data_IF_762652421827
#
_entry.id   IF_762652421827
#
_cell.length_a   1.000
_cell.length_b   1.000
_cell.length_c   1.000
_cell.angle_alpha   90.00
_cell.angle_beta   90.00
_cell.angle_gamma   90.00
#
_symmetry.space_group_name_H-M   'P 1'
#
loop_
_entity.id
_entity.type
_entity.pdbx_description
1 polymer ?
#
# COMPACT_ATOMS: atom_id res chain seq x y z
N UNK A 1 32.23 -49.88 7.63
CA UNK A 1 30.68 -48.86 7.09
C UNK A 1 30.21 -48.63 8.71
N UNK A 2 29.79 -47.31 9.04
CA UNK A 2 28.64 -46.60 9.39
C UNK A 2 28.72 -45.16 9.21
N UNK A 3 28.26 -44.69 8.43
CA UNK A 3 27.53 -43.70 7.19
C UNK A 3 27.32 -42.35 8.66
N UNK A 4 28.20 -41.03 8.49
CA UNK A 4 27.95 -40.38 9.25
C UNK A 4 27.17 -39.34 8.50
N UNK A 5 26.29 -39.02 9.04
CA UNK A 5 25.00 -38.32 8.25
C UNK A 5 25.12 -36.71 8.41
N UNK A 6 25.01 -35.89 7.43
CA UNK A 6 25.36 -34.50 7.38
C UNK A 6 24.70 -33.83 7.05
N UNK A 7 23.23 -33.63 7.53
CA UNK A 7 22.09 -33.04 7.70
C UNK A 7 22.15 -31.50 8.59
N UNK A 8 22.81 -31.15 7.68
CA UNK A 8 23.52 -29.65 8.01
C UNK A 8 22.01 -28.76 7.67
N UNK A 9 21.47 -28.68 8.18
CA UNK A 9 19.86 -27.72 7.90
C UNK A 9 20.82 -26.82 7.76
N UNK A 10 21.07 -25.85 6.85
CA UNK A 10 21.47 -24.48 6.14
C UNK A 10 20.16 -23.57 6.21
N UNK A 11 19.64 -23.16 7.27
CA UNK A 11 18.94 -22.02 7.34
C UNK A 11 18.25 -21.48 6.31
N UNK A 12 17.45 -21.07 5.30
CA UNK A 12 17.59 -20.45 4.35
C UNK A 12 17.31 -18.77 5.11
N UNK A 13 18.41 -18.22 4.99
CA UNK A 13 18.48 -16.61 4.93
C UNK A 13 17.07 -15.94 4.36
N UNK A 14 15.68 -15.92 5.07
CA UNK A 14 14.91 -14.90 4.35
C UNK A 14 15.58 -13.74 5.27
N UNK A 15 16.40 -13.05 4.70
CA UNK A 15 16.40 -11.41 5.53
C UNK A 15 15.31 -10.79 4.48
N UNK A 16 14.35 -10.52 5.11
CA UNK A 16 13.02 -9.78 4.66
C UNK A 16 14.17 -8.30 4.42
N UNK A 17 14.54 -7.87 3.04
CA UNK A 17 15.28 -6.85 3.05
C UNK A 17 13.70 -5.60 3.22
N UNK A 18 13.59 -5.07 4.58
CA UNK A 18 13.74 -3.97 4.92
C UNK A 18 14.39 -2.85 4.02
N UNK A 19 14.01 -2.55 3.03
CA UNK A 19 14.38 -1.15 2.53
C UNK A 19 13.94 -0.17 3.23
N UNK A 20 14.13 0.65 4.29
CA UNK A 20 13.62 1.74 5.39
C UNK A 20 14.07 2.55 4.18
N UNK A 21 12.83 3.02 3.62
CA UNK A 21 12.47 4.65 3.41
C UNK A 21 12.82 5.42 4.56
N UNK A 22 13.34 6.23 5.09
CA UNK A 22 13.67 7.16 5.98
C UNK A 22 12.65 7.67 7.22
N UNK A 23 12.40 7.06 8.03
CA UNK A 23 11.42 6.95 8.97
C UNK A 23 10.73 8.64 9.20
N UNK A 24 9.92 9.37 8.36
CA UNK A 24 9.01 10.27 8.96
C UNK A 24 8.26 9.95 10.46
N UNK A 25 8.79 10.40 11.28
CA UNK A 25 8.21 10.64 12.22
C UNK A 25 6.43 10.73 12.28
N UNK A 26 6.41 11.80 11.66
CA UNK A 26 5.11 12.15 11.55
C UNK A 26 3.67 11.28 10.64
N UNK A 27 4.30 9.92 10.03
CA UNK A 27 3.30 9.15 9.28
C UNK A 27 2.99 8.17 10.23
N UNK A 28 1.48 7.96 10.00
CA UNK A 28 1.36 6.95 11.09
C UNK A 28 1.13 5.47 10.60
N UNK A 29 2.49 4.43 11.63
CA UNK A 29 2.99 2.97 11.14
C UNK A 29 1.75 2.51 10.02
N UNK A 30 0.59 2.26 9.91
CA UNK A 30 -0.21 1.55 8.68
C UNK A 30 -0.39 1.99 7.84
N UNK A 31 0.22 3.33 7.56
CA UNK A 31 0.52 4.40 6.15
C UNK A 31 1.24 3.36 5.71
N UNK A 32 2.75 3.36 6.20
CA UNK A 32 3.60 2.37 5.60
C UNK A 32 3.78 1.09 5.64
N UNK A 33 2.96 0.38 6.55
CA UNK A 33 2.45 -0.77 6.40
C UNK A 33 1.79 -1.15 5.09
N UNK A 34 0.42 -0.37 5.09
CA UNK A 34 -0.14 -0.22 3.09
C UNK A 34 0.96 0.25 2.14
N UNK A 35 1.64 1.04 2.59
CA UNK A 35 2.33 1.48 1.23
C UNK A 35 3.11 0.19 0.64
N UNK A 36 3.76 -0.74 1.74
CA UNK A 36 4.50 -1.57 1.81
C UNK A 36 3.55 -2.53 1.01
N UNK A 37 2.85 -2.95 1.61
CA UNK A 37 1.72 -4.22 0.88
C UNK A 37 1.34 -3.96 -0.35
N UNK A 38 1.41 -2.56 -1.04
CA UNK A 38 1.26 -2.43 -2.50
C UNK A 38 2.10 -2.08 -3.12
N UNK A 39 3.61 -1.80 -3.05
CA UNK A 39 4.60 -1.27 -3.23
C UNK A 39 5.06 -1.93 -4.84
N UNK A 40 4.32 -2.98 -5.12
CA UNK A 40 4.67 -3.81 -6.09
C UNK A 40 3.75 -2.91 -7.31
N UNK A 41 2.65 -2.53 -7.01
CA UNK A 41 1.27 -2.05 -7.93
C UNK A 41 1.54 -0.53 -7.55
N UNK A 42 2.20 0.48 -6.62
CA UNK A 42 2.43 1.75 -6.82
C UNK A 42 3.05 1.78 -7.90
N UNK A 43 3.50 2.67 -8.92
CA UNK A 43 3.90 3.09 -9.91
C UNK A 43 3.68 4.69 -10.00
N UNK A 44 4.89 5.67 -10.75
CA UNK A 44 4.68 6.39 -11.69
C UNK A 44 5.26 6.44 -13.05
N UNK A 45 4.43 6.66 -13.91
CA UNK A 45 4.79 6.42 -15.54
C UNK A 45 5.14 7.75 -15.70
N UNK A 46 4.26 9.35 -15.01
CA UNK A 46 4.17 10.41 -15.40
C UNK A 46 3.80 11.13 -14.48
N UNK A 47 3.90 11.65 -14.13
CA UNK A 47 3.11 12.48 -12.79
C UNK A 47 2.03 13.55 -13.51
N UNK A 48 0.85 13.19 -12.72
CA UNK A 48 -0.55 13.90 -12.95
C UNK A 48 -1.19 13.65 -14.62
N UNK A 49 -0.40 12.36 -15.08
CA UNK A 49 -1.33 11.86 -16.02
C UNK A 49 -1.20 10.22 -15.62
N UNK A 50 -0.06 9.69 -15.68
CA UNK A 50 -0.27 8.24 -15.30
C UNK A 50 0.38 8.01 -13.74
N UNK A 51 0.37 7.52 -12.90
CA UNK A 51 -0.07 7.64 -11.52
C UNK A 51 -0.98 6.58 -11.02
N UNK A 52 0.26 5.32 -10.16
CA UNK A 52 -0.73 4.93 -8.88
C UNK A 52 -0.49 4.70 -7.88
N UNK A 53 -0.86 5.39 -7.06
CA UNK A 53 -0.91 5.97 -5.60
C UNK A 53 -1.71 5.15 -4.99
N UNK A 54 -1.33 5.55 -3.43
CA UNK A 54 -1.98 4.78 -2.62
C UNK A 54 -3.30 5.64 -1.58
N UNK A 55 -4.15 5.12 -1.41
CA UNK A 55 -5.54 6.37 -1.09
C UNK A 55 -6.12 5.92 0.04
N UNK A 56 -6.99 6.36 0.58
CA UNK A 56 -7.68 5.47 2.01
C UNK A 56 -9.18 6.14 1.63
N UNK A 57 -10.12 5.64 1.27
CA UNK A 57 -11.66 6.03 1.94
C UNK A 57 -12.32 5.80 2.88
N UNK A 58 -13.12 6.04 3.56
CA UNK A 58 -14.20 5.47 4.27
C UNK A 58 -15.41 4.56 3.35
N UNK A 59 -15.46 3.19 3.74
CA UNK A 59 -16.52 2.31 3.35
C UNK A 59 -16.65 1.06 3.65
N UNK A 60 -18.41 1.33 4.07
CA UNK A 60 -18.97 0.38 5.09
C UNK A 60 -18.30 0.56 6.72
N UNK A 61 -18.95 1.72 7.05
CA UNK A 61 -18.19 1.82 8.53
C UNK A 61 -16.45 1.66 8.52
N UNK A 62 -15.92 1.58 8.03
CA UNK A 62 -14.06 1.03 7.79
C UNK A 62 -13.08 1.98 6.89
N UNK A 63 -12.17 2.35 7.60
CA UNK A 63 -11.41 3.12 6.57
C UNK A 63 -10.52 2.13 6.12
N UNK A 64 -10.76 1.94 4.60
CA UNK A 64 -10.28 1.03 3.56
C UNK A 64 -8.77 1.63 3.02
N UNK A 65 -7.74 0.90 2.62
CA UNK A 65 -6.57 1.85 1.99
C UNK A 65 -6.68 1.29 0.40
N UNK A 66 -6.33 1.25 -0.71
CA UNK A 66 -6.81 0.97 -1.77
C UNK A 66 -5.61 1.16 -2.94
N UNK A 67 -5.00 1.09 -3.91
CA UNK A 67 -4.24 1.54 -5.11
C UNK A 67 -5.38 2.38 -5.93
N UNK A 68 -5.10 3.24 -6.59
CA UNK A 68 -6.16 4.43 -7.46
C UNK A 68 -5.19 4.27 -8.18
N UNK A 69 -5.66 4.37 -9.59
CA UNK A 69 -5.09 5.03 -11.07
C UNK A 69 -5.50 6.53 -11.03
N UNK A 70 -4.59 7.33 -11.14
CA UNK A 70 -5.09 8.99 -11.76
C UNK A 70 -4.54 9.06 -13.13
N UNK A 71 -5.45 9.01 -14.07
CA UNK A 71 -5.30 9.23 -14.99
C UNK A 71 -6.32 10.24 -15.55
N UNK A 72 -6.66 11.39 -15.67
CA UNK A 72 -7.85 12.20 -16.23
C UNK A 72 -8.56 12.18 -17.50
N UNK A 73 -7.70 11.60 -18.27
CA UNK A 73 -7.81 11.74 -19.66
C UNK A 73 -8.32 10.23 -19.87
N UNK A 74 -8.06 8.86 -19.10
CA UNK A 74 -8.20 7.37 -19.02
C UNK A 74 -9.42 6.89 -18.36
N UNK A 75 -10.32 6.06 -19.00
CA UNK A 75 -11.11 5.21 -18.24
C UNK A 75 -10.72 4.17 -17.66
N UNK A 76 -10.32 4.56 -16.23
CA UNK A 76 -9.52 3.48 -15.64
C UNK A 76 -10.54 3.04 -14.52
N UNK A 77 -10.19 1.85 -14.17
CA UNK A 77 -10.75 0.58 -13.81
C UNK A 77 -10.77 0.96 -12.12
N UNK A 78 -12.28 0.74 -11.99
CA UNK A 78 -12.19 1.30 -10.01
C UNK A 78 -11.55 0.25 -9.26
N UNK A 79 -11.01 0.72 -8.62
CA UNK A 79 -10.77 -0.85 -6.92
C UNK A 79 -11.41 -0.95 -6.82
N UNK A 80 -11.40 -2.74 -7.03
CA UNK A 80 -12.08 -3.89 -6.39
C UNK A 80 -12.02 -4.67 -4.80
N UNK A 81 -11.08 -3.80 -4.23
CA UNK A 81 -10.38 -4.33 -3.12
C UNK A 81 -9.88 -3.08 -2.30
N UNK A 82 -9.83 -3.32 -1.39
CA UNK A 82 -9.03 -2.26 0.09
C UNK A 82 -8.62 -3.23 1.04
N UNK A 83 -7.70 -2.66 1.58
CA UNK A 83 -7.09 -3.16 3.16
C UNK A 83 -7.72 -2.75 3.73
N UNK A 84 -8.00 -3.06 5.46
CA UNK A 84 -7.87 -1.89 6.70
C UNK A 84 -6.44 -2.33 7.28
N UNK A 85 -6.06 -1.08 8.03
CA UNK A 85 -4.92 -0.93 8.76
C UNK A 85 -4.50 -2.32 9.82
N UNK A 86 -5.90 -3.02 9.97
CA UNK A 86 -5.60 -4.14 10.79
C UNK A 86 -5.32 -5.68 9.80
N UNK A 87 -5.07 -5.24 8.57
CA UNK A 87 -5.08 -6.08 7.45
C UNK A 87 -5.86 -6.91 6.92
N UNK A 88 -7.33 -6.45 7.47
CA UNK A 88 -8.60 -7.39 6.87
C UNK A 88 -8.63 -6.93 5.17
N UNK A 89 -9.09 -7.56 4.46
CA UNK A 89 -9.34 -7.37 2.68
C UNK A 89 -10.39 -7.28 3.12
N UNK A 90 -10.84 -6.21 2.29
CA UNK A 90 -12.34 -5.46 1.86
C UNK A 90 -12.81 -5.51 0.63
N UNK A 91 -13.76 -6.95 0.55
CA UNK A 91 -14.27 -6.25 -1.30
C UNK A 91 -15.33 -5.11 -1.46
N UNK A 92 -15.28 -4.77 -2.61
CA UNK A 92 -15.75 -3.22 -2.91
C UNK A 92 -16.63 -3.65 -3.97
N UNK A 93 -18.22 -3.70 -4.10
CA UNK A 93 -19.06 -4.23 -4.34
C UNK A 93 -19.42 -3.08 -5.83
N UNK A 94 -19.87 -2.20 -5.28
CA UNK A 94 -19.53 -0.64 -5.81
C UNK A 94 -18.85 0.53 -5.30
N UNK A 95 -18.34 0.85 -6.57
CA UNK A 95 -17.25 2.17 -5.95
C UNK A 95 -17.74 3.41 -5.18
N UNK A 96 -19.15 3.30 -6.22
CA UNK A 96 -19.77 4.57 -6.24
C UNK A 96 -20.27 4.74 -4.24
N UNK A 97 -19.97 3.74 -3.54
CA UNK A 97 -20.69 3.65 -2.10
C UNK A 97 -19.01 3.81 -1.50
N UNK A 98 -18.15 4.53 -2.18
CA UNK A 98 -16.88 4.44 -1.37
C UNK A 98 -16.73 6.24 -1.31
N UNK A 99 -16.52 6.44 0.13
CA UNK A 99 -16.93 7.36 0.67
C UNK A 99 -15.71 8.33 0.05
N UNK A 100 -15.22 9.82 0.82
CA UNK A 100 -14.17 10.93 0.31
C UNK A 100 -12.79 10.38 -0.50
N UNK A 101 -12.56 10.05 -1.19
CA UNK A 101 -10.91 9.06 -1.26
C UNK A 101 -10.44 10.65 -0.49
N UNK A 102 -9.19 9.81 0.19
CA UNK A 102 -7.87 10.82 0.80
C UNK A 102 -6.93 10.03 0.12
N UNK A 103 -5.68 11.21 -0.50
CA UNK A 103 -4.50 10.39 -0.90
C UNK A 103 -3.43 10.20 0.08
N UNK A 104 -3.26 9.01 0.37
CA UNK A 104 -2.33 8.33 1.17
C UNK A 104 -0.82 9.06 1.11
N UNK A 105 -0.15 8.37 -0.01
CA UNK A 105 1.15 8.01 -0.69
C UNK A 105 1.20 8.31 -2.03
N UNK A 106 1.45 9.35 -2.98
CA UNK A 106 2.21 9.30 -3.73
C UNK A 106 3.14 9.16 -4.84
N UNK A 107 2.77 8.31 -5.59
CA UNK A 107 4.42 7.27 -6.03
C UNK A 107 5.15 8.08 -7.22
N UNK A 108 4.98 9.57 -7.36
CA UNK A 108 5.71 9.91 -8.35
C UNK A 108 6.74 10.77 -7.08
N UNK A 109 6.07 11.52 -6.48
CA UNK A 109 7.12 12.56 -5.57
C UNK A 109 7.33 11.84 -4.40
N UNK A 110 7.04 9.99 -4.09
CA UNK A 110 7.56 9.79 -3.19
C UNK A 110 7.31 10.30 -1.51
N UNK A 111 6.31 11.17 -1.31
CA UNK A 111 6.18 11.14 -0.34
C UNK A 111 4.51 11.17 0.18
N UNK A 112 4.05 10.89 1.47
CA UNK A 112 2.83 10.62 2.14
C UNK A 112 2.29 12.09 2.11
N UNK A 113 1.04 11.84 2.00
CA UNK A 113 0.37 13.52 2.33
C UNK A 113 0.05 13.42 3.41
N UNK A 114 0.68 14.54 3.63
CA UNK A 114 0.56 14.92 5.29
C UNK A 114 -0.76 14.95 6.06
N UNK A 115 -0.83 14.22 7.50
CA UNK A 115 -2.06 13.84 7.55
C UNK A 115 -2.52 15.48 8.44
N UNK A 116 -3.96 15.64 8.33
CA UNK A 116 -4.21 17.01 8.78
C UNK A 116 -3.50 17.27 9.90
N UNK A 117 -2.74 17.82 10.57
CA UNK A 117 -2.19 18.45 11.83
C UNK A 117 -4.08 18.68 12.49
N UNK A 118 -3.94 17.49 13.91
CA UNK A 118 -5.06 18.11 15.30
C UNK A 118 -4.49 19.38 15.45
N UNK A 119 -5.77 20.53 15.05
CA UNK A 119 -5.39 21.45 15.19
C UNK A 119 -6.41 21.17 16.63
#
# INVERSE_FOLDING_TARGET
MKNLNPILIFMLIFMCACSKDKDNPNVPSCYKEMKERFEKVLKCTKQNSMEVNLYSALYQGKTIFFPMTMCPTCSTVAPAEGYTCAGEKVTIEKFSDVGTITLIYNSCTKKYKEAPLKI
#
